data_IF_104561657008
#
_entry.id   IF_104561657008
#
_cell.length_a   1.000
_cell.length_b   1.000
_cell.length_c   1.000
_cell.angle_alpha   90.00
_cell.angle_beta   90.00
_cell.angle_gamma   90.00
#
_symmetry.space_group_name_H-M   'P 1'
#
loop_
_entity.id
_entity.type
_entity.pdbx_description
1 polymer ?
#
# COMPACT_ATOMS: atom_id res chain seq x y z
N UNK A 1 -13.79 3.41 3.19
CA UNK A 1 -12.61 3.14 4.27
C UNK A 1 -11.48 3.58 3.15
N UNK A 2 -10.61 4.63 3.36
CA UNK A 2 -9.79 4.98 2.94
C UNK A 2 -8.31 3.64 2.94
N UNK A 3 -8.07 3.01 2.27
CA UNK A 3 -6.78 1.91 1.94
C UNK A 3 -5.83 2.54 2.08
N UNK A 4 -4.31 2.05 2.11
CA UNK A 4 -3.27 2.43 2.18
C UNK A 4 -2.01 1.00 1.42
N UNK A 5 -1.50 1.58 0.82
CA UNK A 5 -0.41 0.46 0.18
C UNK A 5 1.29 0.99 0.98
N UNK A 6 1.57 0.34 1.69
CA UNK A 6 2.66 0.42 2.04
C UNK A 6 3.81 -0.38 1.17
N UNK A 7 5.16 0.35 0.25
CA UNK A 7 6.14 0.02 -0.80
C UNK A 7 6.96 0.31 -0.13
N UNK A 8 7.99 -0.22 -0.35
CA UNK A 8 9.57 -0.16 -0.38
C UNK A 8 10.06 0.46 -1.30
N UNK A 9 10.59 1.17 -2.47
CA UNK A 9 11.78 1.67 -3.45
C UNK A 9 12.32 0.11 -4.20
N UNK A 10 13.15 -0.38 -2.95
CA UNK A 10 14.08 -1.57 -3.20
C UNK A 10 13.36 -3.12 -3.32
N UNK A 11 12.38 -3.46 -2.44
CA UNK A 11 11.50 -4.88 -1.88
C UNK A 11 10.49 -4.69 -2.65
N UNK A 12 9.99 -3.45 -2.93
CA UNK A 12 8.31 -3.70 -3.27
C UNK A 12 7.93 -3.76 -2.49
N UNK A 13 6.34 -4.09 -2.41
CA UNK A 13 4.87 -3.77 -1.92
C UNK A 13 5.25 -4.99 -0.43
N UNK A 14 5.40 -4.08 0.41
CA UNK A 14 5.50 -4.53 1.90
C UNK A 14 3.79 -5.48 2.73
N UNK A 15 3.09 -4.62 2.20
CA UNK A 15 1.87 -5.16 2.87
C UNK A 15 0.58 -5.10 1.40
N UNK A 16 -0.80 -5.82 1.67
CA UNK A 16 -1.71 -5.50 0.54
C UNK A 16 -2.58 -4.22 1.33
N UNK A 17 -2.81 -3.67 0.41
CA UNK A 17 -3.91 -2.47 0.82
C UNK A 17 -4.54 -2.50 2.22
N UNK A 18 -4.23 -1.90 3.06
CA UNK A 18 -4.57 -1.81 4.70
C UNK A 18 -5.23 -0.55 5.35
N UNK A 19 -5.35 -0.56 6.45
CA UNK A 19 -5.77 1.43 7.07
C UNK A 19 -4.43 1.58 7.17
N UNK A 20 -4.57 3.57 7.28
CA UNK A 20 -3.47 3.75 7.43
C UNK A 20 -2.81 2.80 8.87
N UNK A 21 -3.07 2.59 9.63
CA UNK A 21 -2.47 2.41 10.95
C UNK A 21 -1.63 0.97 10.86
N UNK A 22 -2.06 0.27 10.06
CA UNK A 22 -1.56 -1.22 9.92
C UNK A 22 -0.62 -0.72 8.35
N UNK A 23 -0.57 0.08 7.87
CA UNK A 23 0.56 0.62 6.48
C UNK A 23 1.46 1.29 7.45
N UNK A 24 1.78 2.26 8.27
CA UNK A 24 2.92 2.68 8.95
C UNK A 24 3.52 2.17 9.93
N UNK A 25 3.03 1.07 10.32
CA UNK A 25 3.05 -0.10 11.02
C UNK A 25 4.41 -0.71 10.39
N UNK A 26 3.58 -1.51 9.27
CA UNK A 26 4.56 -2.08 8.32
C UNK A 26 5.65 -1.41 7.80
N UNK A 27 5.78 -0.23 7.62
CA UNK A 27 6.90 0.78 7.18
C UNK A 27 7.82 1.01 8.14
N UNK A 28 7.23 1.08 9.10
CA UNK A 28 8.18 1.52 10.29
C UNK A 28 8.87 0.08 10.96
N UNK A 29 8.29 -1.05 10.74
CA UNK A 29 9.10 -2.58 10.82
C UNK A 29 10.13 -2.73 9.83
N UNK A 30 9.83 -2.54 8.72
CA UNK A 30 10.65 -2.73 7.43
C UNK A 30 11.67 -1.86 7.15
N UNK A 31 11.68 -0.48 8.25
CA UNK A 31 12.73 0.68 8.51
C UNK A 31 13.54 0.11 9.56
N UNK A 32 13.33 -0.48 10.39
CA UNK A 32 13.64 -0.93 12.18
C UNK A 32 15.06 -1.85 11.10
N UNK A 33 14.83 -2.86 9.99
CA UNK A 33 15.68 -4.14 9.22
C UNK A 33 16.39 -3.38 7.96
N UNK A 34 15.72 -2.45 7.64
CA UNK A 34 16.44 -1.78 6.45
C UNK A 34 16.66 -0.38 6.15
N UNK A 35 17.47 0.08 6.98
CA UNK A 35 17.52 1.61 7.52
C UNK A 35 17.49 2.48 6.36
N UNK A 36 18.25 1.99 5.14
CA UNK A 36 18.85 2.50 4.33
C UNK A 36 17.91 2.68 3.18
N UNK A 37 16.80 1.90 3.16
CA UNK A 37 15.59 1.61 1.91
C UNK A 37 14.70 2.54 2.16
N UNK A 38 14.37 3.55 0.45
CA UNK A 38 13.32 4.14 0.64
C UNK A 38 11.70 4.03 0.76
N UNK A 39 11.23 3.79 1.81
CA UNK A 39 10.01 3.95 1.69
C UNK A 39 8.95 4.83 1.71
N UNK A 40 7.25 4.54 1.10
CA UNK A 40 6.30 5.41 0.35
C UNK A 40 4.84 4.91 0.91
N UNK A 41 3.96 5.47 1.58
CA UNK A 41 2.79 4.76 1.73
C UNK A 41 1.80 5.54 0.75
N UNK A 42 1.32 4.58 -0.52
CA UNK A 42 0.86 5.47 -1.10
C UNK A 42 -0.94 4.65 -1.06
N UNK A 43 -1.71 6.00 -1.07
CA UNK A 43 -3.29 6.12 -0.80
C UNK A 43 -3.69 5.04 -1.61
N UNK A 44 -4.31 4.79 -1.61
CA UNK A 44 -4.97 3.46 -2.28
C UNK A 44 -6.90 4.20 -2.99
N UNK A 45 -7.04 4.38 -3.49
CA UNK A 45 -8.47 5.06 -3.74
C UNK A 45 -9.31 4.19 -3.69
N UNK A 46 -10.52 3.86 -3.27
CA UNK A 46 -11.64 2.99 -3.76
C UNK A 46 -11.77 3.03 -4.90
N UNK A 47 -11.82 1.88 -5.75
CA UNK A 47 -11.81 1.75 -7.12
C UNK A 47 -13.34 1.69 -7.40
N UNK A 48 -13.76 3.02 -7.28
CA UNK A 48 -15.43 3.30 -8.13
C UNK A 48 -15.10 3.03 -9.58
N UNK A 49 -14.61 1.78 -10.24
CA UNK A 49 -14.79 1.18 -11.59
C UNK A 49 -16.33 0.79 -11.25
N UNK A 50 -16.87 1.43 -12.14
CA UNK A 50 -18.54 0.85 -12.43
C UNK A 50 -18.34 -0.58 -13.41
N UNK A 51 -18.23 -1.67 -12.75
CA UNK A 51 -18.09 -2.75 -13.90
C UNK A 51 -19.64 -2.92 -14.05
N UNK A 52 -19.39 -1.76 -15.61
CA UNK A 52 -19.88 -1.66 -16.46
C UNK A 52 -20.08 -2.96 -17.76
N UNK A 53 -21.02 -3.67 -17.32
CA UNK A 53 -20.68 -4.79 -18.46
C UNK A 53 -20.33 -4.67 -19.68
N UNK A 54 -19.49 -5.10 -20.29
CA UNK A 54 -19.00 -5.71 -21.72
C UNK A 54 -19.88 -7.43 -21.48
N UNK A 55 -21.05 -7.57 -22.14
CA UNK A 55 -21.58 -8.40 -22.32
C UNK A 55 -21.45 -8.31 -24.31
N UNK A 56 -20.21 -9.07 -24.84
CA UNK A 56 -20.65 -9.45 -26.49
C UNK A 56 -20.15 -10.92 -26.66
#
# INVERSE_FOLDING_TARGET
MNAYLPRCKQCGILHAPCDATRAADSIDQHRAVHKTHRLSMIPVKPTTQPMEGTRQ
#
